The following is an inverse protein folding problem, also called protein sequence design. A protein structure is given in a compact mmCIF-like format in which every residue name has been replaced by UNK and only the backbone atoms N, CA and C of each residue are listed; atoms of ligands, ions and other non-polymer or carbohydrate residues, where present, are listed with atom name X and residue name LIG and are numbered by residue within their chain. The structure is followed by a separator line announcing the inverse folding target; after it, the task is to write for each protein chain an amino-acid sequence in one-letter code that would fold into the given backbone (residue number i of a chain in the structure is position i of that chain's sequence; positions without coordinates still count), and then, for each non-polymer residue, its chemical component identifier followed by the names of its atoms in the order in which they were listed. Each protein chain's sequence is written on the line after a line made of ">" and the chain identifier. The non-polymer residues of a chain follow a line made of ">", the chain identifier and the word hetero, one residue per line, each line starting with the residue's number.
data_IF_624516875204
#
_entry.id   IF_624516875204
#
_cell.length_a   1.000
_cell.length_b   1.000
_cell.length_c   1.000
_cell.angle_alpha   90.00
_cell.angle_beta   90.00
_cell.angle_gamma   90.00
#
_symmetry.space_group_name_H-M   'P 1'
#
loop_
_entity.id
_entity.type
_entity.pdbx_description
1 polymer ?
#
# COMPACT_ATOMS: atom_id res chain seq x y z
N UNK A 1 -26.00 45.89 56.72
CA UNK A 1 -25.21 47.15 55.81
C UNK A 1 -25.62 47.29 54.69
N UNK A 2 -26.58 48.69 54.15
CA UNK A 2 -27.08 48.74 52.32
C UNK A 2 -25.59 50.00 51.87
N UNK A 3 -25.06 48.53 51.08
CA UNK A 3 -23.61 49.52 50.05
C UNK A 3 -24.48 50.39 48.96
N UNK A 4 -24.46 51.72 48.71
CA UNK A 4 -25.14 52.40 47.97
C UNK A 4 -23.86 52.78 46.70
N UNK A 5 -24.50 52.46 45.66
CA UNK A 5 -24.05 53.85 44.45
C UNK A 5 -24.98 53.15 43.15
N UNK A 6 -26.21 52.97 42.65
CA UNK A 6 -26.57 53.43 41.32
C UNK A 6 -27.79 54.18 41.18
N UNK A 7 -27.97 55.28 40.79
CA UNK A 7 -29.16 56.50 40.47
C UNK A 7 -30.10 55.98 40.08
N UNK A 8 -30.45 54.76 39.94
CA UNK A 8 -32.04 53.98 40.24
C UNK A 8 -32.21 52.67 40.77
N UNK A 9 -32.84 52.37 41.56
CA UNK A 9 -32.19 51.00 42.01
C UNK A 9 -32.04 50.25 43.51
N UNK A 10 -33.02 49.45 44.00
CA UNK A 10 -32.86 48.95 45.56
C UNK A 10 -31.82 48.76 45.84
N UNK A 11 -30.84 49.04 46.92
CA UNK A 11 -29.63 48.62 47.16
C UNK A 11 -29.68 47.50 47.74
N UNK A 12 -28.20 47.27 47.20
CA UNK A 12 -27.20 46.20 48.29
C UNK A 12 -27.14 45.86 49.34
N UNK A 13 -27.58 44.54 49.96
CA UNK A 13 -27.31 44.72 51.37
C UNK A 13 -26.29 43.61 51.60
N UNK A 14 -25.14 43.89 52.82
CA UNK A 14 -24.64 43.23 53.48
C UNK A 14 -25.36 42.77 54.96
N UNK A 15 -25.61 41.89 55.21
CA UNK A 15 -25.89 41.06 56.84
C UNK A 15 -24.68 40.94 57.24
N UNK A 16 -24.44 41.12 58.45
CA UNK A 16 -23.01 41.30 59.40
C UNK A 16 -24.25 40.36 60.51
N UNK A 17 -23.78 39.38 60.91
CA UNK A 17 -24.13 38.57 62.34
C UNK A 17 -25.08 37.85 62.60
N UNK A 18 -25.28 36.85 61.89
CA UNK A 18 -26.38 35.69 62.41
C UNK A 18 -26.14 34.51 62.43
N UNK A 19 -26.41 33.63 64.19
CA UNK A 19 -25.99 32.03 63.90
C UNK A 19 -25.82 31.40 62.91
N UNK A 20 -24.88 30.71 62.97
CA UNK A 20 -24.06 29.74 62.24
C UNK A 20 -25.59 28.87 61.42
N UNK A 21 -25.86 29.31 59.82
CA UNK A 21 -27.05 28.96 58.87
C UNK A 21 -26.66 27.47 59.16
N UNK A 22 -27.41 26.72 59.84
CA UNK A 22 -27.50 25.20 59.87
C UNK A 22 -28.40 24.68 59.05
N UNK A 23 -29.53 25.28 58.73
CA UNK A 23 -30.40 24.38 57.57
C UNK A 23 -31.40 25.47 57.04
N UNK A 24 -31.32 25.90 55.70
CA UNK A 24 -32.54 27.10 55.08
C UNK A 24 -32.14 27.29 54.13
N UNK A 25 -33.05 27.32 53.17
CA UNK A 25 -32.82 28.51 51.95
C UNK A 25 -33.16 29.93 52.03
N UNK A 26 -32.39 30.55 52.12
CA UNK A 26 -32.60 31.90 52.44
C UNK A 26 -31.16 32.89 52.36
N UNK A 27 -30.78 33.97 52.01
CA UNK A 27 -30.21 35.13 51.63
C UNK A 27 -28.91 35.14 51.96
N UNK A 28 -28.06 34.61 51.34
CA UNK A 28 -26.79 35.13 51.36
C UNK A 28 -25.91 36.37 51.99
N UNK A 29 -24.63 36.97 52.32
CA UNK A 29 -24.03 37.31 53.03
C UNK A 29 -24.16 38.88 52.01
N UNK A 30 -24.37 38.30 51.01
CA UNK A 30 -24.74 39.17 49.57
C UNK A 30 -25.93 38.85 48.90
N UNK A 31 -27.02 39.34 49.16
CA UNK A 31 -28.32 39.38 47.98
C UNK A 31 -28.23 40.43 46.99
N UNK A 32 -28.78 39.92 45.38
CA UNK A 32 -29.11 41.31 44.59
C UNK A 32 -30.32 40.86 44.32
N UNK A 33 -31.48 41.81 44.21
CA UNK A 33 -32.53 41.76 43.65
C UNK A 33 -32.88 41.13 42.29
N UNK A 34 -32.36 40.78 41.41
CA UNK A 34 -32.54 39.91 40.63
C UNK A 34 -32.34 38.63 40.48
N UNK A 35 -32.25 37.74 41.51
CA UNK A 35 -32.00 36.45 41.88
C UNK A 35 -30.70 35.21 41.45
N UNK A 36 -29.83 36.22 40.51
CA UNK A 36 -28.60 35.97 40.19
C UNK A 36 -27.33 36.09 40.96
N UNK A 37 -27.74 36.37 42.19
CA UNK A 37 -26.35 36.87 42.75
C UNK A 37 -25.95 36.62 44.15
N UNK A 38 -26.62 35.07 44.71
CA UNK A 38 -26.26 34.97 46.20
C UNK A 38 -25.04 34.35 46.68
N UNK A 39 -24.30 34.88 47.59
CA UNK A 39 -23.17 34.03 48.45
C UNK A 39 -23.32 33.66 49.01
N UNK A 40 -23.84 32.97 49.87
CA UNK A 40 -23.92 31.86 50.88
C UNK A 40 -23.04 31.07 51.79
N UNK A 41 -22.77 31.27 52.81
CA UNK A 41 -21.77 30.68 53.62
C UNK A 41 -22.12 29.63 54.28
N UNK A 42 -22.50 28.41 54.00
CA UNK A 42 -23.11 27.49 55.54
C UNK A 42 -22.37 26.75 55.98
N UNK A 43 -22.52 26.51 57.34
CA UNK A 43 -21.98 25.06 58.23
C UNK A 43 -22.60 24.46 58.41
N UNK A 44 -22.70 23.01 58.10
CA UNK A 44 -20.90 22.67 58.05
C UNK A 44 -20.53 22.46 56.63
N UNK A 45 -19.34 22.02 56.18
CA UNK A 45 -18.40 21.99 55.26
C UNK A 45 -18.93 21.70 53.78
N UNK A 46 -20.49 21.52 53.63
CA UNK A 46 -21.54 21.31 52.30
C UNK A 46 -21.41 20.33 52.28
N UNK A 47 -23.06 19.84 51.07
CA UNK A 47 -23.12 18.71 50.03
C UNK A 47 -23.36 19.01 48.62
N UNK A 48 -22.81 17.78 48.20
CA UNK A 48 -23.11 17.87 46.79
C UNK A 48 -24.11 18.80 46.15
N UNK A 49 -25.38 18.67 46.82
CA UNK A 49 -26.47 19.27 46.32
C UNK A 49 -27.10 20.52 47.10
N UNK A 50 -25.84 20.91 47.86
CA UNK A 50 -25.97 22.30 48.96
C UNK A 50 -24.57 22.44 49.32
N UNK A 51 -24.22 23.22 48.47
CA UNK A 51 -22.66 23.58 48.62
C UNK A 51 -22.08 24.12 49.84
N UNK A 52 -20.83 23.97 50.95
CA UNK A 52 -20.96 24.91 51.76
C UNK A 52 -21.02 26.52 51.48
N UNK A 53 -19.97 27.08 50.37
CA UNK A 53 -20.07 28.07 49.64
C UNK A 53 -20.84 28.01 48.52
N UNK A 54 -21.97 28.44 48.35
CA UNK A 54 -22.97 28.60 47.16
C UNK A 54 -23.00 29.95 46.80
N UNK A 55 -22.83 30.07 45.29
CA UNK A 55 -22.91 31.22 44.46
C UNK A 55 -23.45 31.32 43.35
N UNK A 56 -24.62 32.48 43.20
CA UNK A 56 -25.74 32.48 41.88
C UNK A 56 -26.89 31.47 42.57
N UNK A 57 -26.75 30.42 42.58
CA UNK A 57 -27.76 29.47 42.72
C UNK A 57 -27.60 28.43 44.41
N UNK A 58 -28.29 28.15 44.90
CA UNK A 58 -28.26 26.99 45.84
C UNK A 58 -27.22 25.89 46.04
N UNK A 59 -27.51 25.26 45.02
CA UNK A 59 -26.76 24.07 44.35
C UNK A 59 -25.23 24.06 43.52
N UNK A 60 -25.11 25.21 43.77
CA UNK A 60 -23.59 25.58 42.80
C UNK A 60 -22.94 25.99 43.05
N UNK A 61 -21.39 25.28 43.71
CA UNK A 61 -20.27 25.97 44.78
C UNK A 61 -19.57 24.97 45.06
N UNK A 62 -18.70 25.52 46.08
CA UNK A 62 -17.75 24.90 46.71
C UNK A 62 -17.83 24.06 48.02
N UNK A 63 -17.60 22.74 48.29
CA UNK A 63 -17.90 21.88 49.29
C UNK A 63 -16.89 20.73 49.54
N UNK A 64 -16.97 20.22 51.18
CA UNK A 64 -16.06 19.32 51.56
C UNK A 64 -16.32 17.59 51.16
N UNK A 65 -16.70 17.26 50.60
CA UNK A 65 -17.14 15.65 50.66
C UNK A 65 -16.39 14.84 51.45
N UNK A 66 -14.96 15.37 51.87
CA UNK A 66 -14.50 14.95 53.19
C UNK A 66 -13.40 15.24 53.73
N UNK A 67 -13.28 15.48 54.88
CA UNK A 67 -11.91 16.01 55.71
C UNK A 67 -10.41 16.41 54.61
N UNK A 68 -10.45 15.35 53.75
CA UNK A 68 -9.12 15.66 53.06
C UNK A 68 -9.41 15.87 51.41
N UNK A 69 -10.64 16.29 50.94
CA UNK A 69 -11.61 16.91 49.69
C UNK A 69 -11.97 17.80 49.89
N UNK A 70 -11.55 18.53 48.64
CA UNK A 70 -11.86 20.05 48.01
C UNK A 70 -13.29 19.65 46.62
N UNK A 71 -14.03 19.56 46.46
CA UNK A 71 -15.43 19.93 45.63
C UNK A 71 -16.21 21.32 45.04
N UNK A 72 -16.28 21.19 43.99
CA UNK A 72 -16.99 22.17 43.18
C UNK A 72 -18.28 21.41 42.56
N UNK A 73 -19.45 21.74 42.81
CA UNK A 73 -20.72 21.66 42.09
C UNK A 73 -21.42 22.31 41.20
N UNK A 74 -22.16 22.17 40.02
CA UNK A 74 -23.02 23.16 39.80
C UNK A 74 -24.17 22.84 39.04
N UNK A 75 -25.23 23.24 39.52
CA UNK A 75 -26.33 22.94 39.32
C UNK A 75 -27.03 21.49 40.19
N UNK A 76 -25.82 21.54 41.40
CA UNK A 76 -26.67 20.07 41.89
C UNK A 76 -25.29 18.79 41.27
N UNK A 77 -24.80 18.66 40.58
CA UNK A 77 -23.47 18.31 39.71
C UNK A 77 -22.04 18.20 40.03
N UNK A 78 -21.60 17.33 40.49
CA UNK A 78 -20.06 17.32 40.69
C UNK A 78 -19.23 17.92 39.28
N UNK A 79 -18.71 18.72 39.68
CA UNK A 79 -18.05 19.11 38.14
C UNK A 79 -16.37 19.44 37.97
N UNK A 80 -15.45 19.18 39.60
CA UNK A 80 -14.37 19.01 39.82
C UNK A 80 -14.19 18.67 41.66
N UNK A 81 -13.37 17.37 41.85
CA UNK A 81 -12.85 17.63 42.67
C UNK A 81 -11.03 17.78 42.94
N UNK A 82 -10.57 17.79 44.16
CA UNK A 82 -8.95 17.68 44.63
C UNK A 82 -9.34 16.95 46.07
N UNK A 83 -8.32 16.55 45.97
CA UNK A 83 -7.76 15.95 47.18
C UNK A 83 -6.44 15.78 47.62
N UNK A 84 -6.10 15.85 48.94
CA UNK A 84 -4.43 15.31 49.70
C UNK A 84 -3.70 14.63 49.11
N UNK A 85 -3.99 13.89 48.15
CA UNK A 85 -3.04 13.20 47.51
C UNK A 85 -2.49 13.51 46.34
N UNK A 86 -3.12 14.75 45.81
CA UNK A 86 -2.82 15.86 43.98
C UNK A 86 -3.39 14.91 43.25
N UNK A 87 -4.65 14.32 43.64
CA UNK A 87 -6.03 13.47 42.38
C UNK A 87 -6.54 14.82 41.90
N UNK A 88 -7.14 15.21 41.17
CA UNK A 88 -7.67 16.31 40.58
C UNK A 88 -8.78 15.75 39.41
N UNK A 89 -9.68 15.75 39.52
CA UNK A 89 -10.82 15.06 38.49
C UNK A 89 -11.80 16.26 38.18
N UNK A 90 -12.02 15.88 36.60
CA UNK A 90 -12.64 17.03 35.65
C UNK A 90 -14.22 15.98 35.17
N UNK A 91 -15.06 17.18 35.17
CA UNK A 91 -16.26 16.48 34.66
C UNK A 91 -17.21 15.41 35.73
N UNK A 92 -16.49 15.36 36.79
CA UNK A 92 -17.47 14.29 37.67
C UNK A 92 -16.45 14.02 38.76
N UNK A 93 -17.21 12.96 39.85
CA UNK A 93 -16.75 12.21 40.80
C UNK A 93 -15.32 11.43 40.19
N UNK A 94 -14.38 10.68 41.19
CA UNK A 94 -13.95 9.81 40.78
C UNK A 94 -14.28 8.13 40.83
N UNK A 95 -14.15 7.85 39.46
CA UNK A 95 -14.91 6.70 39.13
C UNK A 95 -15.99 7.23 37.64
N UNK A 96 -16.45 8.42 37.69
CA UNK A 96 -17.31 8.83 37.09
C UNK A 96 -17.16 10.10 36.12
N UNK A 97 -15.33 10.64 36.37
CA UNK A 97 -15.21 11.66 35.65
C UNK A 97 -14.82 11.42 34.85
N UNK A 98 -14.51 12.63 33.40
CA UNK A 98 -14.13 12.31 32.28
C UNK A 98 -12.39 12.43 31.77
N UNK A 99 -12.20 13.21 33.17
CA UNK A 99 -10.41 13.22 33.13
C UNK A 99 -10.33 13.27 34.37
N UNK A 100 -8.87 12.32 34.58
CA UNK A 100 -8.24 12.35 35.96
C UNK A 100 -6.65 12.76 35.90
N UNK A 101 -6.31 13.40 37.04
CA UNK A 101 -4.99 13.76 36.76
C UNK A 101 -4.16 13.15 38.06
N UNK A 102 -3.38 11.75 38.25
CA UNK A 102 -3.06 11.63 39.36
C UNK A 102 -1.74 12.20 39.62
N UNK A 103 -1.31 12.75 40.50
CA UNK A 103 0.55 13.19 41.34
C UNK A 103 0.35 12.03 42.20
N UNK A 104 1.79 11.36 42.16
CA UNK A 104 2.24 10.77 43.08
C UNK A 104 3.25 11.13 43.81
N UNK A 105 3.23 11.34 45.17
CA UNK A 105 3.93 11.60 45.77
C UNK A 105 6.02 12.03 44.95
N UNK A 106 6.54 13.04 45.46
CA UNK A 106 7.68 13.20 44.90
C UNK A 106 7.48 13.24 43.02
N UNK A 107 6.50 13.42 42.41
CA UNK A 107 6.66 13.25 40.82
C UNK A 107 7.60 14.29 40.50
N UNK A 108 8.83 14.15 39.20
CA UNK A 108 9.65 14.72 38.96
C UNK A 108 9.40 15.14 37.46
N UNK A 109 8.67 14.18 36.72
CA UNK A 109 8.42 14.09 35.42
C UNK A 109 6.91 14.19 35.42
N UNK A 110 6.21 15.23 34.56
CA UNK A 110 4.64 15.48 33.71
C UNK A 110 4.20 15.45 32.35
N UNK A 111 3.09 15.14 32.20
CA UNK A 111 2.56 15.09 31.06
C UNK A 111 2.42 16.76 30.52
N UNK A 112 2.43 17.56 29.89
CA UNK A 112 2.78 19.17 29.61
C UNK A 112 1.92 18.83 28.12
N UNK A 113 0.44 19.68 28.16
CA UNK A 113 -0.68 20.43 27.55
C UNK A 113 -0.56 21.63 27.19
N UNK A 114 0.29 22.27 26.24
CA UNK A 114 0.41 23.50 25.34
C UNK A 114 -0.79 23.89 24.45
N UNK A 115 -0.98 25.43 24.40
CA UNK A 115 -2.07 25.69 23.62
C UNK A 115 -1.51 26.48 22.64
N UNK A 116 -1.82 26.74 21.35
CA UNK A 116 -0.97 27.51 20.67
C UNK A 116 -1.77 28.96 20.11
N UNK A 117 -0.44 29.98 19.67
CA UNK A 117 -1.31 31.13 19.18
C UNK A 117 -1.98 30.56 17.36
N UNK A 118 -2.90 31.87 16.82
CA UNK A 118 -2.89 31.38 15.80
C UNK A 118 -1.98 30.68 14.59
N UNK A 119 -2.42 29.95 13.72
CA UNK A 119 -1.69 29.06 13.22
C UNK A 119 -0.74 28.26 13.42
N UNK A 120 -0.49 28.36 14.62
CA UNK A 120 0.50 27.37 15.87
C UNK A 120 -0.35 25.80 15.81
N UNK A 121 0.81 25.03 16.41
CA UNK A 121 -0.40 23.67 16.62
C UNK A 121 -0.08 23.08 18.42
N UNK A 122 -1.41 23.24 19.07
CA UNK A 122 -1.16 22.21 20.39
C UNK A 122 -1.05 21.17 20.55
N UNK A 123 0.15 21.18 21.73
CA UNK A 123 1.34 19.77 21.76
C UNK A 123 0.84 19.56 23.44
N UNK A 124 0.99 17.78 23.40
CA UNK A 124 1.04 16.92 24.32
C UNK A 124 2.41 16.71 24.39
N UNK A 125 3.36 16.52 25.34
CA UNK A 125 4.76 16.60 25.64
C UNK A 125 4.94 16.33 26.90
N UNK A 126 6.12 14.88 27.01
CA UNK A 126 6.66 15.11 28.83
C UNK A 126 7.66 16.36 28.82
N UNK A 127 7.67 16.32 30.06
CA UNK A 127 8.69 17.11 30.88
C UNK A 127 8.88 17.08 32.24
N UNK A 128 10.28 17.35 32.55
CA UNK A 128 10.83 17.19 33.90
C UNK A 128 12.34 17.65 33.59
N UNK A 129 12.91 17.37 34.80
CA UNK A 129 14.71 17.32 35.11
C UNK A 129 14.88 16.48 34.94
N UNK A 130 14.26 15.04 34.70
CA UNK A 130 15.32 14.10 33.81
C UNK A 130 15.98 14.18 32.00
N UNK A 131 16.80 13.34 32.03
CA UNK A 131 17.32 13.91 31.02
C UNK A 131 16.55 13.16 29.80
N UNK A 132 16.21 11.75 29.98
CA UNK A 132 15.29 11.56 29.29
C UNK A 132 14.05 10.52 29.84
N UNK A 133 12.69 11.52 29.19
CA UNK A 133 11.57 11.29 29.62
C UNK A 133 10.97 10.05 28.58
N UNK A 134 10.46 9.30 28.50
CA UNK A 134 9.60 8.43 27.74
C UNK A 134 8.04 8.70 27.89
N UNK A 135 7.07 8.68 27.03
CA UNK A 135 5.87 8.48 26.86
C UNK A 135 4.70 7.68 26.60
N UNK A 136 3.72 7.23 27.57
CA UNK A 136 3.21 5.98 27.20
C UNK A 136 1.90 6.22 26.84
N UNK A 137 0.74 6.02 25.93
CA UNK A 137 -0.24 6.26 25.52
C UNK A 137 -0.74 4.09 25.64
N UNK A 138 -1.62 4.34 26.42
CA UNK A 138 -2.42 2.80 26.91
C UNK A 138 -3.93 3.00 26.38
N UNK A 139 -4.56 1.91 25.74
CA UNK A 139 -5.34 1.01 26.07
C UNK A 139 -6.15 0.22 27.17
N UNK A 140 -7.11 0.33 27.71
CA UNK A 140 -7.94 -0.93 28.57
C UNK A 140 -8.17 -2.26 28.28
N UNK A 141 -7.89 -3.20 28.86
CA UNK A 141 -8.62 -4.80 27.79
C UNK A 141 -8.22 -4.41 26.35
N UNK A 142 -9.18 -5.08 25.60
CA UNK A 142 -8.75 -5.70 24.03
C UNK A 142 -9.38 -3.95 23.36
N UNK A 143 -9.41 -2.91 23.77
CA UNK A 143 -9.43 -1.82 23.31
C UNK A 143 -8.42 -1.05 22.28
N UNK A 144 -8.61 -0.58 21.14
CA UNK A 144 -7.77 0.11 20.26
C UNK A 144 -6.95 1.73 20.51
N UNK A 145 -6.34 2.11 20.25
CA UNK A 145 -5.59 2.79 19.91
C UNK A 145 -5.65 3.72 18.63
N UNK A 146 -6.70 5.01 18.26
CA UNK A 146 -7.27 5.16 17.05
C UNK A 146 -6.48 6.67 16.68
N UNK A 147 -6.01 7.26 15.59
CA UNK A 147 -5.67 8.16 14.83
C UNK A 147 -6.89 8.69 14.04
N UNK A 148 -7.62 9.78 14.15
CA UNK A 148 -8.30 10.17 13.22
C UNK A 148 -8.47 11.79 12.96
N UNK A 149 -7.82 11.87 12.45
CA UNK A 149 -7.73 13.79 11.94
C UNK A 149 -9.28 14.03 11.05
N UNK A 150 -9.18 15.00 11.30
CA UNK A 150 -10.91 15.57 10.21
C UNK A 150 -12.30 14.35 11.16
N UNK A 151 -11.98 13.52 11.65
CA UNK A 151 -12.67 12.69 12.28
C UNK A 151 -12.83 11.23 12.24
N UNK A 152 -12.26 10.90 10.76
CA UNK A 152 -11.85 9.18 10.23
C UNK A 152 -10.84 8.92 10.32
N UNK A 153 -10.72 7.67 11.08
CA UNK A 153 -9.68 6.51 10.96
C UNK A 153 -8.87 7.25 9.86
N UNK A 154 -7.52 7.30 10.18
CA UNK A 154 -6.38 7.19 9.48
C UNK A 154 -5.43 6.20 9.79
N UNK A 155 -5.06 5.79 11.24
CA UNK A 155 -4.54 5.00 11.81
C UNK A 155 -5.14 4.58 13.00
N UNK A 156 -5.06 2.92 13.45
CA UNK A 156 -4.97 2.61 14.44
C UNK A 156 -3.89 1.37 14.74
N UNK A 157 -4.08 1.00 16.27
CA UNK A 157 -2.77 0.39 17.01
C UNK A 157 -4.30 -1.05 17.64
N UNK A 158 -4.54 -2.12 16.92
CA UNK A 158 -5.33 -2.94 17.70
C UNK A 158 -4.94 -3.62 17.97
N UNK A 159 -6.00 -3.81 19.33
CA UNK A 159 -4.95 -5.20 20.62
C UNK A 159 -4.52 -6.79 20.19
N UNK A 160 -3.48 -6.62 20.51
CA UNK A 160 -3.08 -8.27 20.61
C UNK A 160 -2.70 -9.11 21.74
N UNK A 161 -3.43 -10.14 22.26
CA UNK A 161 -3.40 -10.72 23.67
C UNK A 161 -1.76 -10.92 24.16
N UNK A 162 -1.19 -11.19 23.38
CA UNK A 162 0.41 -11.11 23.59
C UNK A 162 1.46 -10.58 23.35
N UNK A 163 1.53 -9.49 22.57
CA UNK A 163 2.45 -9.13 21.60
C UNK A 163 3.94 -8.93 22.16
N UNK A 164 4.82 -9.91 21.76
CA UNK A 164 6.37 -9.61 22.09
C UNK A 164 6.79 -9.05 21.16
N UNK A 165 6.23 -8.60 19.59
CA UNK A 165 7.33 -8.57 18.52
C UNK A 165 6.15 -7.12 18.14
N UNK A 166 6.94 -6.06 17.69
CA UNK A 166 5.88 -4.67 17.38
C UNK A 166 7.16 -4.12 15.92
N UNK A 167 6.04 -3.14 15.21
CA UNK A 167 6.46 -2.24 14.64
C UNK A 167 7.45 -1.09 15.63
N UNK A 168 8.37 -0.51 15.09
CA UNK A 168 9.25 0.35 15.38
C UNK A 168 9.64 1.07 14.25
N UNK A 169 8.83 2.64 14.25
CA UNK A 169 9.09 3.64 13.28
C UNK A 169 10.04 5.07 13.80
N UNK A 170 11.36 4.58 13.23
CA UNK A 170 12.55 5.71 13.24
C UNK A 170 12.61 6.68 12.58
N UNK A 171 12.89 8.40 13.03
CA UNK A 171 13.64 9.36 12.41
C UNK A 171 14.81 9.11 12.03
N UNK A 172 15.88 10.10 11.39
CA UNK A 172 17.13 9.89 11.30
C UNK A 172 17.81 11.51 10.52
N UNK A 173 18.97 11.44 11.44
CA UNK A 173 19.55 12.66 10.96
C UNK A 173 19.77 12.98 9.68
N UNK A 174 19.98 13.92 8.98
CA UNK A 174 20.40 14.27 7.56
C UNK A 174 20.99 13.64 6.79
N UNK A 175 21.03 13.22 5.66
CA UNK A 175 20.99 12.23 4.91
C UNK A 175 20.99 10.56 5.23
N UNK A 176 20.31 10.49 6.87
CA UNK A 176 20.20 9.25 6.80
C UNK A 176 18.63 8.32 6.28
N UNK A 177 18.59 7.59 6.84
CA UNK A 177 16.95 6.37 6.61
C UNK A 177 16.28 6.52 7.97
N UNK A 178 14.92 7.11 7.55
CA UNK A 178 13.84 6.71 7.94
C UNK A 178 13.34 5.40 7.67
N UNK A 179 12.74 4.79 8.67
CA UNK A 179 12.86 3.23 9.18
C UNK A 179 11.54 2.64 9.63
N UNK A 180 11.09 1.49 8.86
CA UNK A 180 10.04 0.78 9.65
C UNK A 180 10.77 -0.37 10.10
N UNK A 181 10.61 -1.07 10.94
CA UNK A 181 11.51 -2.34 11.86
C UNK A 181 10.74 -2.90 12.46
N UNK A 182 10.56 -4.50 12.34
CA UNK A 182 10.14 -5.21 13.26
C UNK A 182 11.05 -5.57 14.28
N UNK A 183 10.78 -5.52 15.58
CA UNK A 183 11.43 -5.91 16.76
C UNK A 183 10.83 -6.46 17.82
N UNK A 184 11.29 -6.87 18.75
CA UNK A 184 11.04 -7.86 19.75
C UNK A 184 11.99 -8.89 20.30
N UNK A 185 11.68 -9.83 21.33
CA UNK A 185 12.24 -10.74 21.98
C UNK A 185 12.67 -11.58 21.05
N UNK A 186 12.08 -12.11 20.24
CA UNK A 186 12.36 -13.24 19.37
C UNK A 186 13.24 -12.79 18.64
N UNK A 187 14.20 -13.95 18.31
CA UNK A 187 14.80 -14.14 17.36
C UNK A 187 15.08 -13.90 15.97
N UNK A 188 14.09 -14.40 14.94
CA UNK A 188 14.11 -14.16 13.94
C UNK A 188 12.40 -13.55 13.94
N UNK A 189 11.80 -12.46 13.49
CA UNK A 189 10.87 -11.85 13.16
C UNK A 189 10.65 -11.68 11.76
N UNK A 190 9.79 -12.19 11.41
CA UNK A 190 9.41 -11.96 10.28
C UNK A 190 8.40 -10.30 9.78
N UNK A 191 9.11 -9.50 8.92
CA UNK A 191 8.16 -8.26 8.61
C UNK A 191 7.20 -8.55 7.30
N UNK A 192 5.97 -8.05 7.57
CA UNK A 192 4.89 -7.53 6.33
C UNK A 192 5.19 -6.21 5.92
N UNK A 193 5.70 -5.82 5.13
CA UNK A 193 5.35 -4.15 4.26
C UNK A 193 4.13 -4.43 3.08
N UNK A 194 3.16 -3.75 4.10
CA UNK A 194 2.26 -2.83 2.97
C UNK A 194 1.14 -4.34 2.43
N UNK A 195 0.92 -5.14 3.40
CA UNK A 195 -0.55 -6.12 2.85
C UNK A 195 -1.67 -5.53 2.13
N UNK A 196 -1.80 -5.29 0.54
CA UNK A 196 -2.97 -4.92 0.24
C UNK A 196 -4.15 -5.54 0.37
N UNK A 197 -5.12 -5.15 0.49
CA UNK A 197 -6.44 -6.35 0.58
C UNK A 197 -7.16 -6.54 -0.08
N UNK A 198 -7.18 -7.69 -0.37
CA UNK A 198 -8.14 -8.02 -2.02
C UNK A 198 -7.13 -8.14 -3.17
N UNK A 199 -7.41 -7.30 -3.69
CA UNK A 199 -6.88 -7.05 -5.25
C UNK A 199 -5.53 -6.83 -5.37
N UNK A 200 -5.30 -5.65 -4.11
CA UNK A 200 -4.35 -4.42 -4.30
C UNK A 200 -3.38 -4.90 -4.51
N UNK A 201 -2.36 -3.75 -5.15
CA UNK A 201 -1.06 -3.68 -5.43
C UNK A 201 -0.02 -3.23 -4.07
N UNK A 202 1.39 -3.77 -4.51
CA UNK A 202 2.41 -3.34 -3.57
C UNK A 202 2.83 -1.91 -4.42
N UNK A 203 3.40 -1.09 -3.53
CA UNK A 203 4.03 -0.05 -4.76
C UNK A 203 5.32 1.10 -3.78
N UNK A 204 6.00 1.41 -4.34
CA UNK A 204 6.42 2.31 -3.64
C UNK A 204 6.67 3.77 -3.92
N UNK A 205 5.40 4.14 -4.40
CA UNK A 205 4.73 5.53 -4.77
C UNK A 205 3.52 5.58 -4.94
N UNK A 206 2.75 6.13 -4.24
CA UNK A 206 1.37 6.78 -4.74
C UNK A 206 0.86 7.16 -5.94
N UNK A 207 0.09 6.41 -6.77
CA UNK A 207 -0.40 7.10 -7.69
C UNK A 207 -0.96 8.07 -7.91
N UNK A 208 -1.05 8.99 -8.65
CA UNK A 208 -1.36 10.50 -8.75
C UNK A 208 -1.90 10.64 -10.28
N UNK A 209 -1.63 9.82 -11.04
CA UNK A 209 -1.94 10.40 -12.37
C UNK A 209 -0.42 11.32 -13.10
N UNK A 210 0.45 11.53 -12.69
CA UNK A 210 1.45 12.81 -12.71
C UNK A 210 2.62 11.33 -13.70
N UNK A 211 3.64 12.22 -13.68
CA UNK A 211 4.67 11.06 -13.77
C UNK A 211 5.66 11.19 -12.89
N UNK A 212 5.47 11.54 -11.59
CA UNK A 212 5.87 11.13 -10.54
C UNK A 212 5.27 9.95 -9.57
N UNK A 213 3.71 10.10 -9.79
CA UNK A 213 3.23 8.81 -8.70
C UNK A 213 2.87 7.81 -9.88
N UNK A 214 2.44 8.37 -11.10
CA UNK A 214 2.08 7.24 -12.17
C UNK A 214 0.36 6.44 -12.38
N UNK A 215 0.14 6.55 -13.34
CA UNK A 215 -1.38 5.58 -13.31
C UNK A 215 -1.44 4.32 -12.15
N UNK A 216 -2.59 4.36 -11.71
CA UNK A 216 -3.18 3.25 -10.95
C UNK A 216 -2.14 1.40 -11.23
N UNK A 217 -1.87 0.99 -10.71
CA UNK A 217 -1.25 -0.77 -11.00
C UNK A 217 -2.39 -1.57 -11.29
N UNK A 218 -1.96 -2.39 -11.99
CA UNK A 218 -2.48 -3.58 -12.10
C UNK A 218 -3.15 -4.62 -10.69
N UNK A 219 -3.69 -4.97 -10.75
CA UNK A 219 -4.45 -5.79 -9.54
C UNK A 219 -3.68 -6.93 -9.23
N UNK A 220 -3.09 -7.00 -7.99
CA UNK A 220 -2.07 -7.72 -7.64
C UNK A 220 -0.31 -7.83 -8.05
N UNK A 221 -0.53 -6.49 -8.98
CA UNK A 221 1.15 -6.15 -9.16
C UNK A 221 1.70 -5.32 -8.37
N UNK A 222 3.01 -5.31 -8.42
CA UNK A 222 4.23 -4.89 -7.66
C UNK A 222 5.05 -3.72 -8.37
N UNK A 223 4.74 -2.43 -7.84
CA UNK A 223 5.32 -0.99 -8.95
C UNK A 223 6.65 -0.93 -7.83
N UNK A 224 7.87 -0.97 -7.99
CA UNK A 224 8.76 -0.53 -6.83
C UNK A 224 9.81 0.83 -7.77
N UNK A 225 9.45 1.27 -8.83
CA UNK A 225 10.26 1.92 -9.72
C UNK A 225 9.84 3.33 -8.96
N UNK A 226 10.83 4.49 -8.48
CA UNK A 226 10.27 5.54 -8.22
C UNK A 226 10.68 6.63 -8.95
N UNK A 227 11.18 6.22 -10.11
CA UNK A 227 11.47 7.23 -11.36
C UNK A 227 10.77 7.08 -12.98
N UNK A 228 10.11 7.89 -13.10
CA UNK A 228 9.46 8.14 -14.68
C UNK A 228 9.56 9.11 -15.35
N UNK A 229 9.03 9.17 -17.00
CA UNK A 229 8.89 10.04 -17.72
C UNK A 229 7.45 10.68 -17.73
N UNK A 230 6.73 9.48 -18.13
CA UNK A 230 5.18 9.41 -18.23
C UNK A 230 4.36 8.92 -17.31
N UNK A 231 2.74 8.90 -17.15
CA UNK A 231 2.34 8.22 -16.13
C UNK A 231 2.08 6.75 -16.48
N UNK A 232 1.91 6.54 -17.52
CA UNK A 232 1.94 5.05 -18.21
C UNK A 232 2.75 3.41 -18.03
N UNK A 233 4.35 4.84 -17.30
CA UNK A 233 5.51 3.94 -16.81
C UNK A 233 5.32 2.90 -15.58
N UNK A 234 4.88 1.76 -15.85
CA UNK A 234 3.89 1.53 -14.31
C UNK A 234 3.63 0.11 -14.61
N UNK A 235 3.38 -1.07 -13.47
CA UNK A 235 3.10 -2.29 -13.66
C UNK A 235 1.58 -2.25 -13.59
N UNK A 236 0.99 -1.87 -15.12
CA UNK A 236 -0.48 -1.96 -15.18
C UNK A 236 -0.88 -3.00 -15.64
N UNK A 237 -0.47 -4.11 -15.95
CA UNK A 237 -0.98 -5.45 -16.42
C UNK A 237 -1.65 -6.24 -14.90
N UNK A 238 -2.80 -7.16 -14.60
CA UNK A 238 -2.73 -7.26 -13.59
C UNK A 238 -1.80 -8.73 -13.27
N UNK A 239 -1.17 -8.47 -11.89
CA UNK A 239 -0.13 -9.93 -12.07
C UNK A 239 1.00 -8.98 -12.20
N UNK A 240 1.11 -8.04 -12.62
CA UNK A 240 2.50 -7.63 -13.25
C UNK A 240 3.97 -7.36 -12.67
N UNK A 241 4.93 -6.57 -12.98
CA UNK A 241 6.02 -6.54 -11.87
C UNK A 241 7.09 -5.34 -12.50
N UNK A 242 6.94 -4.22 -11.73
CA UNK A 242 8.04 -3.67 -11.97
C UNK A 242 9.17 -3.23 -11.49
N UNK A 243 10.00 -3.84 -11.13
CA UNK A 243 10.84 -3.96 -9.43
C UNK A 243 11.78 -3.11 -9.07
N UNK A 244 12.08 -2.21 -9.89
CA UNK A 244 12.87 -1.00 -9.95
C UNK A 244 13.20 -0.22 -11.65
N UNK A 245 14.05 0.56 -11.15
CA UNK A 245 14.74 1.51 -12.50
C UNK A 245 13.99 2.33 -13.13
N UNK A 246 14.11 2.94 -13.58
CA UNK A 246 13.64 3.95 -14.77
C UNK A 246 12.43 3.80 -15.90
N UNK A 247 11.49 4.92 -16.04
CA UNK A 247 10.59 4.55 -16.84
C UNK A 247 10.53 3.46 -17.67
N UNK A 248 10.16 2.46 -16.80
CA UNK A 248 9.85 0.82 -17.20
C UNK A 248 8.21 0.28 -17.22
N UNK A 249 8.02 0.11 -17.88
CA UNK A 249 6.44 -0.44 -18.20
C UNK A 249 6.36 -1.87 -18.28
N UNK A 250 5.43 -2.17 -17.57
CA UNK A 250 4.77 -3.95 -17.33
C UNK A 250 3.35 -3.72 -17.33
N UNK A 251 2.98 -3.94 -19.01
CA UNK A 251 1.56 -3.53 -19.47
C UNK A 251 0.57 -5.18 -19.35
N UNK A 252 1.10 -6.03 -19.57
CA UNK A 252 0.80 -7.76 -20.07
C UNK A 252 0.32 -7.89 -18.74
N UNK A 253 -0.93 -9.08 -18.73
CA UNK A 253 -1.21 -9.62 -18.05
C UNK A 253 0.37 -10.96 -17.17
N UNK A 254 0.67 -10.50 -16.44
CA UNK A 254 2.01 -11.75 -15.62
C UNK A 254 3.10 -10.68 -16.20
N UNK A 255 3.34 -9.78 -17.18
CA UNK A 255 4.26 -9.41 -17.39
C UNK A 255 5.35 -8.53 -15.98
N UNK A 256 6.63 -8.96 -16.53
CA UNK A 256 7.45 -8.74 -15.83
C UNK A 256 8.79 -7.46 -16.46
N UNK A 257 9.33 -6.43 -15.59
CA UNK A 257 10.61 -5.60 -15.98
C UNK A 257 11.08 -5.65 -14.67
N UNK A 258 12.71 -6.97 -14.68
CA UNK A 258 13.36 -6.52 -13.56
C UNK A 258 14.04 -5.00 -12.95
N UNK A 259 13.60 -4.67 -13.98
CA UNK A 259 14.33 -3.16 -13.78
C UNK A 259 15.08 -2.39 -15.80
N UNK A 260 16.05 -1.33 -15.22
CA UNK A 260 16.76 -1.12 -16.23
C UNK A 260 16.10 0.39 -16.50
N UNK A 261 16.02 0.56 -17.63
CA UNK A 261 15.39 1.77 -18.28
C UNK A 261 14.64 2.10 -19.25
N UNK A 262 13.41 2.72 -19.57
CA UNK A 262 12.68 2.30 -21.00
C UNK A 262 12.37 1.29 -21.45
N UNK A 263 12.60 0.05 -20.65
CA UNK A 263 11.79 -1.23 -20.98
C UNK A 263 10.19 -1.44 -20.70
N UNK A 264 10.03 -2.43 -22.14
CA UNK A 264 8.29 -2.19 -21.77
C UNK A 264 7.77 -4.03 -22.40
N UNK A 265 7.63 -4.20 -21.68
CA UNK A 265 6.55 -5.92 -21.19
C UNK A 265 4.94 -5.51 -21.60
N UNK A 266 4.77 -5.60 -22.85
CA UNK A 266 3.29 -5.40 -23.10
C UNK A 266 2.58 -6.55 -23.68
N UNK A 267 3.66 -7.66 -23.60
CA UNK A 267 2.89 -9.26 -23.76
C UNK A 267 2.84 -9.74 -22.78
N UNK A 268 1.05 -10.77 -22.45
CA UNK A 268 0.88 -11.67 -21.83
C UNK A 268 2.09 -12.38 -21.24
N UNK A 269 2.06 -12.53 -20.15
CA UNK A 269 3.64 -13.32 -19.72
C UNK A 269 4.85 -13.01 -19.99
N UNK A 270 4.74 -11.59 -20.63
CA UNK A 270 6.04 -11.33 -21.20
C UNK A 270 7.38 -10.74 -20.14
N UNK A 271 8.37 -10.91 -20.57
CA UNK A 271 9.72 -10.71 -19.16
C UNK A 271 10.55 -9.79 -20.47
N UNK A 272 10.87 -8.66 -19.66
CA UNK A 272 12.77 -8.10 -19.60
C UNK A 272 13.01 -8.09 -18.65
N UNK A 273 14.32 -8.48 -19.16
CA UNK A 273 15.21 -8.76 -17.22
C UNK A 273 16.24 -8.01 -16.98
N UNK A 274 16.00 -6.46 -17.44
CA UNK A 274 16.96 -5.20 -17.78
C UNK A 274 17.27 -4.75 -19.02
N UNK A 275 17.90 -3.95 -19.29
CA UNK A 275 18.71 -3.02 -19.99
C UNK A 275 17.98 -2.28 -20.74
N UNK A 276 18.17 -1.63 -21.81
CA UNK A 276 17.47 0.13 -22.38
C UNK A 276 16.86 -0.30 -23.34
N UNK A 277 15.81 0.46 -23.64
CA UNK A 277 14.68 0.16 -24.68
C UNK A 277 13.88 -1.18 -25.19
N UNK A 278 14.10 -2.01 -24.28
CA UNK A 278 13.79 -3.31 -25.01
C UNK A 278 12.17 -3.24 -25.04
N UNK A 279 11.07 -3.74 -26.04
CA UNK A 279 9.75 -4.02 -26.39
C UNK A 279 9.26 -5.71 -26.01
N UNK A 280 8.76 -6.34 -26.04
CA UNK A 280 8.03 -7.66 -26.06
C UNK A 280 7.08 -7.04 -26.82
N UNK A 281 6.48 -6.39 -27.57
CA UNK A 281 5.85 -6.12 -28.64
C UNK A 281 4.52 -6.96 -28.96
N UNK A 282 4.15 -6.79 -27.55
CA UNK A 282 2.58 -7.42 -27.33
C UNK A 282 3.05 -9.36 -27.36
N UNK A 283 3.78 -9.63 -27.44
CA UNK A 283 4.12 -11.51 -27.68
C UNK A 283 4.08 -11.97 -26.80
N UNK A 284 2.90 -12.85 -26.69
CA UNK A 284 2.31 -14.10 -25.42
C UNK A 284 3.90 -14.63 -25.11
N UNK A 285 4.52 -14.30 -23.87
CA UNK A 285 5.31 -15.17 -23.58
C UNK A 285 6.60 -14.93 -23.66
N UNK A 286 7.38 -13.89 -24.19
CA UNK A 286 8.16 -13.40 -24.70
C UNK A 286 9.33 -12.41 -23.63
N UNK A 287 10.59 -13.23 -24.01
CA UNK A 287 11.51 -12.59 -23.44
C UNK A 287 12.30 -11.89 -24.08
N UNK A 288 12.52 -10.50 -23.55
CA UNK A 288 13.27 -9.61 -24.94
C UNK A 288 14.51 -8.66 -23.50
N UNK A 289 15.77 -8.47 -24.27
CA UNK A 289 16.63 -7.51 -23.93
C UNK A 289 17.27 -6.90 -25.03
N UNK A 290 17.65 -5.49 -24.62
CA UNK A 290 18.23 -4.57 -25.67
C UNK A 290 19.48 -3.92 -24.75
N UNK A 291 20.31 -3.15 -25.30
CA UNK A 291 21.13 -2.12 -25.17
C UNK A 291 21.29 -0.72 -24.98
N UNK A 292 20.25 -0.55 -25.59
CA UNK A 292 19.87 0.42 -26.17
C UNK A 292 18.64 0.45 -27.60
N UNK A 293 18.62 1.93 -28.54
CA UNK A 293 17.92 2.17 -29.28
C UNK A 293 18.20 2.83 -30.30
N UNK A 294 17.99 2.75 -32.24
CA UNK A 294 18.61 3.29 -33.02
C UNK A 294 17.22 4.52 -33.15
N UNK A 295 16.03 4.34 -32.89
CA UNK A 295 14.85 5.29 -33.26
C UNK A 295 14.28 5.14 -32.33
N UNK A 296 13.15 3.66 -32.33
CA UNK A 296 12.37 3.58 -31.50
C UNK A 296 12.76 2.24 -30.71
N UNK A 297 11.92 2.30 -29.72
CA UNK A 297 12.20 1.15 -28.63
C UNK A 297 11.89 -0.41 -29.15
N UNK A 298 12.86 -1.22 -28.75
CA UNK A 298 12.86 -2.58 -29.35
C UNK A 298 13.55 -2.65 -30.92
N UNK A 299 14.12 -1.80 -31.19
CA UNK A 299 14.42 -1.79 -33.04
C UNK A 299 16.02 -2.06 -32.98
N UNK A 300 16.18 -2.69 -31.93
CA UNK A 300 17.76 -3.16 -31.63
C UNK A 300 17.98 -4.15 -30.25
N UNK A 301 17.32 -5.35 -30.52
CA UNK A 301 17.28 -6.56 -29.21
C UNK A 301 17.39 -7.49 -29.50
N UNK A 302 17.60 -8.26 -28.15
CA UNK A 302 17.61 -9.74 -28.41
C UNK A 302 16.29 -10.78 -27.93
N UNK A 303 15.60 -11.76 -28.52
CA UNK A 303 14.26 -11.85 -28.72
C UNK A 303 14.45 -13.29 -28.22
N UNK A 304 13.84 -13.97 -27.23
CA UNK A 304 13.33 -15.44 -26.44
C UNK A 304 11.87 -16.14 -26.67
N UNK A 305 11.56 -16.74 -27.70
CA UNK A 305 10.25 -17.27 -27.82
C UNK A 305 10.11 -18.86 -27.50
N UNK A 306 9.16 -19.24 -26.49
CA UNK A 306 8.76 -20.46 -26.43
C UNK A 306 7.24 -20.38 -27.00
N UNK A 307 6.94 -21.80 -27.72
CA UNK A 307 6.07 -22.04 -28.49
C UNK A 307 5.43 -23.66 -28.29
N UNK A 308 4.38 -23.70 -28.43
CA UNK A 308 3.88 -25.16 -27.83
C UNK A 308 2.53 -25.94 -28.99
N UNK A 309 2.57 -27.47 -28.94
CA UNK A 309 1.97 -27.91 -29.47
C UNK A 309 1.49 -29.37 -29.04
N UNK A 310 0.06 -29.73 -29.36
CA UNK A 310 -0.13 -31.47 -28.96
C UNK A 310 -0.78 -31.45 -30.50
N UNK A 311 -0.73 -32.61 -31.17
CA UNK A 311 -0.53 -33.33 -31.87
C UNK A 311 -1.69 -34.49 -31.68
N UNK A 312 -2.37 -35.31 -32.37
CA UNK A 312 -3.44 -36.66 -31.90
C UNK A 312 -3.34 -37.29 -33.30
N UNK A 313 -2.80 -36.63 -34.75
CA UNK A 313 -3.34 -37.30 -36.07
C UNK A 313 -1.78 -36.59 -36.82
N UNK A 314 -2.17 -37.10 -38.27
CA UNK A 314 -1.05 -36.85 -39.02
C UNK A 314 -1.42 -35.84 -39.93
N UNK A 315 -2.30 -34.43 -39.58
CA UNK A 315 -2.25 -33.38 -40.01
C UNK A 315 -1.41 -31.97 -39.61
N UNK A 316 -1.45 -31.30 -40.57
CA UNK A 316 -0.49 -30.09 -40.07
C UNK A 316 -1.28 -29.39 -38.88
N UNK A 317 -0.17 -29.11 -38.39
CA UNK A 317 -0.95 -28.08 -36.65
C UNK A 317 -0.19 -27.18 -36.39
N UNK A 318 -0.47 -25.88 -36.20
CA UNK A 318 0.31 -24.63 -36.14
C UNK A 318 0.79 -24.66 -34.62
N UNK A 319 2.08 -24.69 -34.40
CA UNK A 319 3.02 -24.55 -32.79
C UNK A 319 2.66 -22.52 -32.43
N UNK A 320 2.64 -22.35 -31.29
CA UNK A 320 1.87 -21.43 -31.20
C UNK A 320 2.38 -21.23 -29.88
N UNK A 321 2.66 -19.78 -28.86
CA UNK A 321 2.97 -19.51 -27.84
C UNK A 321 1.91 -19.63 -26.49
N UNK A 322 0.84 -19.80 -26.78
CA UNK A 322 -0.20 -20.32 -25.95
C UNK A 322 -0.97 -21.63 -26.17
N UNK A 323 -0.56 -22.65 -27.32
CA UNK A 323 -0.79 -23.26 -27.89
C UNK A 323 -2.36 -23.57 -28.63
N UNK A 324 -3.01 -22.10 -28.77
CA UNK A 324 -4.27 -21.94 -29.23
C UNK A 324 -3.76 -21.86 -30.77
N UNK A 325 -5.36 -21.77 -31.63
CA UNK A 325 -5.20 -21.19 -32.92
C UNK A 325 -4.09 -20.04 -33.48
N UNK A 326 -3.29 -19.69 -34.53
CA UNK A 326 -2.95 -18.70 -34.75
C UNK A 326 -3.37 -17.29 -34.54
N UNK A 327 -2.67 -16.24 -34.10
CA UNK A 327 -3.47 -14.76 -33.41
C UNK A 327 -2.34 -13.63 -33.65
N UNK A 328 -2.54 -12.94 -33.82
CA UNK A 328 -1.30 -11.57 -34.04
C UNK A 328 -0.48 -11.49 -32.97
N UNK A 329 -0.53 -12.44 -31.91
CA UNK A 329 0.49 -11.91 -30.52
C UNK A 329 0.90 -13.25 -30.15
N UNK A 330 0.18 -14.66 -30.40
CA UNK A 330 0.61 -16.06 -29.75
C UNK A 330 1.96 -16.48 -31.21
N UNK A 331 2.46 -15.97 -32.44
CA UNK A 331 3.03 -16.34 -33.26
C UNK A 331 4.77 -15.47 -33.21
N UNK A 332 5.36 -15.91 -34.37
CA UNK A 332 6.62 -15.18 -34.05
C UNK A 332 6.38 -14.24 -35.68
N UNK A 333 6.01 -12.73 -34.76
CA UNK A 333 5.66 -11.61 -35.80
C UNK A 333 6.94 -11.19 -35.89
N UNK A 334 7.65 -10.16 -36.52
CA UNK A 334 7.82 -9.61 -37.00
C UNK A 334 7.09 -7.91 -37.51
N UNK A 335 7.73 -6.85 -36.76
CA UNK A 335 7.53 -5.80 -36.66
C UNK A 335 7.82 -5.22 -38.51
N UNK A 336 6.53 -4.49 -38.71
CA UNK A 336 7.17 -3.68 -40.01
C UNK A 336 8.59 -2.90 -40.25
N UNK A 337 8.99 -3.51 -41.90
CA UNK A 337 10.59 -3.04 -41.85
C UNK A 337 11.69 -3.89 -40.34
N UNK A 338 11.08 -4.90 -39.90
CA UNK A 338 11.80 -5.97 -39.35
C UNK A 338 12.66 -6.62 -40.23
N UNK A 339 14.28 -7.50 -39.53
CA UNK A 339 14.65 -8.21 -40.13
C UNK A 339 15.56 -9.32 -38.71
N UNK A 340 14.71 -10.65 -38.92
CA UNK A 340 15.44 -11.18 -37.51
C UNK A 340 16.11 -13.01 -37.93
N UNK A 341 16.87 -13.10 -37.60
CA UNK A 341 18.00 -14.23 -37.48
C UNK A 341 18.32 -14.57 -35.84
N UNK A 342 17.73 -16.07 -36.10
CA UNK A 342 17.84 -17.17 -34.50
C UNK A 342 17.94 -18.53 -35.24
N UNK A 343 18.02 -19.03 -34.16
CA UNK A 343 18.28 -20.82 -34.18
C UNK A 343 16.76 -20.99 -33.71
N UNK A 344 16.15 -22.09 -34.66
CA UNK A 344 14.97 -22.82 -34.12
C UNK A 344 15.18 -23.74 -33.71
N UNK A 345 14.56 -24.13 -32.55
CA UNK A 345 15.10 -25.19 -31.71
C UNK A 345 13.49 -26.26 -31.35
N UNK A 346 13.49 -27.02 -32.10
CA UNK A 346 11.94 -28.05 -32.06
C UNK A 346 12.56 -29.22 -31.19
N UNK A 347 11.67 -29.84 -30.38
CA UNK A 347 11.83 -31.33 -29.41
C UNK A 347 9.97 -31.47 -29.80
N UNK A 348 9.86 -33.26 -30.42
CA UNK A 348 8.64 -33.49 -30.26
C UNK A 348 8.74 -35.10 -29.34
N UNK A 349 8.03 -34.97 -29.03
CA UNK A 349 7.58 -36.12 -27.81
C UNK A 349 6.07 -37.26 -27.68
N UNK A 350 6.80 -38.58 -28.14
CA UNK A 350 5.32 -39.07 -27.59
C UNK A 350 5.03 -39.30 -26.75
N UNK A 351 3.38 -39.17 -25.87
CA UNK A 351 3.02 -38.98 -24.92
C UNK A 351 3.25 -40.53 -24.44
N UNK A 352 3.83 -41.05 -23.17
CA UNK A 352 3.73 -42.82 -22.65
C UNK A 352 4.78 -43.82 -23.21
N UNK A 353 5.24 -43.23 -24.39
CA UNK A 353 6.62 -44.38 -25.52
C UNK A 353 7.54 -43.18 -25.58
N UNK A 354 9.18 -44.01 -25.93
CA UNK A 354 10.03 -43.59 -25.85
C UNK A 354 10.49 -42.75 -27.24
N UNK A 355 9.32 -42.91 -28.34
CA UNK A 355 9.47 -42.12 -29.70
C UNK A 355 9.26 -40.66 -29.23
N UNK A 356 10.88 -39.97 -30.26
CA UNK A 356 11.20 -38.14 -30.00
C UNK A 356 12.01 -38.47 -31.59
N UNK A 357 11.72 -36.62 -31.96
CA UNK A 357 12.05 -36.02 -32.76
C UNK A 357 13.32 -34.52 -32.25
N UNK A 358 13.82 -34.39 -32.85
CA UNK A 358 14.20 -32.70 -32.61
C UNK A 358 14.58 -32.39 -34.25
N UNK A 359 14.39 -31.22 -34.11
CA UNK A 359 14.66 -30.20 -35.18
C UNK A 359 16.16 -28.95 -34.76
N UNK A 360 17.29 -28.86 -35.15
CA UNK A 360 17.54 -27.61 -34.85
C UNK A 360 18.28 -26.53 -36.49
N UNK A 361 17.88 -25.91 -36.51
CA UNK A 361 17.31 -24.99 -37.56
C UNK A 361 17.96 -23.43 -38.05
N UNK A 362 19.05 -23.16 -38.74
CA UNK A 362 19.11 -21.46 -38.17
C UNK A 362 17.70 -21.11 -39.46
N UNK A 363 17.09 -19.80 -39.01
CA UNK A 363 16.05 -18.91 -39.53
C UNK A 363 16.63 -18.19 -39.82
N UNK A 364 16.05 -17.08 -40.84
CA UNK A 364 15.97 -15.38 -41.45
C UNK A 364 15.12 -15.32 -41.85
N UNK A 365 14.86 -14.27 -41.67
CA UNK A 365 13.31 -13.66 -41.89
C UNK A 365 13.65 -11.97 -42.14
N UNK A 366 12.95 -11.31 -43.20
CA UNK A 366 12.56 -10.39 -43.32
C UNK A 366 11.42 -9.35 -43.92
N UNK A 367 10.72 -8.69 -43.23
CA UNK A 367 9.69 -8.09 -43.74
C UNK A 367 9.49 -6.69 -44.06
N UNK A 368 8.95 -6.38 -45.22
CA UNK A 368 8.57 -4.93 -45.41
C UNK A 368 7.86 -4.45 -44.79
N UNK A 369 6.77 -3.20 -44.93
CA UNK A 369 5.37 -2.66 -44.74
C UNK A 369 4.30 -3.67 -43.91
N UNK A 370 4.30 -4.18 -44.89
CA UNK A 370 2.90 -5.19 -44.80
C UNK A 370 3.22 -6.48 -44.24
N UNK A 371 2.80 -7.29 -43.75
CA UNK A 371 2.71 -8.64 -43.81
C UNK A 371 2.94 -9.75 -44.69
N UNK A 372 2.12 -9.31 -45.92
CA UNK A 372 2.65 -9.95 -47.43
C UNK A 372 3.98 -9.93 -47.69
N UNK A 373 4.87 -8.95 -47.32
CA UNK A 373 6.12 -8.65 -48.05
C UNK A 373 7.11 -9.60 -47.13
N UNK A 374 6.57 -10.75 -46.20
CA UNK A 374 7.33 -11.32 -45.41
C UNK A 374 7.97 -12.56 -46.40
N UNK A 375 9.39 -12.49 -46.25
CA UNK A 375 10.62 -13.48 -46.91
C UNK A 375 11.37 -14.80 -45.73
N UNK A 376 11.18 -15.64 -45.90
CA UNK A 376 12.31 -15.92 -45.54
C UNK A 376 13.40 -17.25 -46.19
N UNK A 377 14.75 -16.33 -45.71
CA UNK A 377 15.51 -16.47 -47.08
C UNK A 377 16.40 -17.69 -46.18
N UNK A 378 16.16 -17.88 -44.99
CA UNK A 378 17.08 -18.83 -44.38
C UNK A 378 16.10 -19.96 -43.68
N UNK A 379 16.19 -21.21 -43.94
CA UNK A 379 15.01 -22.80 -43.12
C UNK A 379 14.17 -22.63 -43.75
N UNK A 380 13.79 -22.10 -44.73
CA UNK A 380 12.60 -22.30 -45.25
C UNK A 380 12.08 -23.93 -45.49
N UNK A 381 11.19 -24.20 -45.46
CA UNK A 381 10.84 -25.58 -45.65
C UNK A 381 9.42 -26.49 -45.74
N UNK A 382 9.18 -26.96 -46.78
CA UNK A 382 7.60 -28.03 -46.48
C UNK A 382 7.45 -28.92 -45.48
N UNK A 383 8.47 -29.55 -45.11
CA UNK A 383 8.25 -30.79 -45.06
C UNK A 383 9.74 -31.26 -44.74
N UNK A 384 10.37 -30.66 -43.32
CA UNK A 384 11.81 -30.89 -43.03
C UNK A 384 11.93 -32.37 -41.90
N UNK A 385 12.67 -33.31 -42.60
CA UNK A 385 12.43 -34.45 -41.36
C UNK A 385 13.54 -34.25 -40.34
N UNK A 386 12.95 -35.06 -39.39
CA UNK A 386 14.16 -34.39 -37.96
C UNK A 386 15.55 -34.50 -37.98
N UNK A 387 15.99 -33.50 -37.57
CA UNK A 387 17.68 -33.65 -37.33
C UNK A 387 18.16 -35.07 -36.59
N UNK A 388 17.88 -34.80 -35.87
CA UNK A 388 17.94 -36.61 -34.96
C UNK A 388 16.52 -37.35 -34.43
N UNK A 389 16.14 -38.72 -34.22
CA UNK A 389 15.58 -38.88 -33.73
C UNK A 389 15.24 -40.45 -33.08
N UNK A 390 14.21 -40.73 -32.51
CA UNK A 390 14.60 -42.17 -31.86
C UNK A 390 13.16 -42.68 -31.56
N UNK A 391 13.14 -44.15 -31.99
CA UNK A 391 11.55 -44.68 -31.91
C UNK A 391 11.04 -45.20 -33.17
N UNK A 392 10.47 -45.74 -33.96
CA UNK A 392 9.56 -45.93 -35.17
C UNK A 392 8.41 -45.31 -35.95
N UNK A 393 8.06 -44.41 -35.14
CA UNK A 393 7.27 -43.20 -35.47
C UNK A 393 7.77 -41.92 -35.67
N UNK A 394 8.74 -42.09 -34.95
CA UNK A 394 9.45 -40.07 -34.80
C UNK A 394 10.36 -39.87 -36.20
N UNK A 395 10.98 -40.43 -36.87
CA UNK A 395 11.31 -40.65 -38.03
C UNK A 395 10.18 -40.02 -39.02
N UNK A 396 9.15 -40.19 -39.18
CA UNK A 396 8.04 -39.95 -39.53
C UNK A 396 7.40 -38.40 -39.48
N UNK A 397 7.77 -37.74 -38.41
CA UNK A 397 7.37 -36.75 -38.48
C UNK A 397 8.30 -35.73 -38.73
N UNK A 398 7.27 -34.50 -39.52
CA UNK A 398 7.68 -33.86 -40.02
C UNK A 398 8.14 -31.67 -39.79
N UNK A 399 8.17 -31.06 -39.79
CA UNK A 399 8.51 -29.58 -39.31
C UNK A 399 8.26 -28.82 -40.67
N UNK A 400 7.60 -27.99 -40.64
CA UNK A 400 6.81 -26.49 -41.68
C UNK A 400 7.11 -25.37 -40.82
N UNK A 401 8.29 -24.86 -41.57
CA UNK A 401 9.12 -23.79 -41.54
C UNK A 401 7.85 -22.78 -42.99
N UNK A 402 7.14 -21.86 -42.46
CA UNK A 402 6.70 -20.84 -43.87
C UNK A 402 6.78 -19.76 -43.69
N UNK A 403 6.41 -18.90 -44.46
CA UNK A 403 6.03 -17.45 -43.89
C UNK A 403 4.55 -17.07 -43.39
N UNK A 404 4.15 -16.35 -42.69
CA UNK A 404 2.56 -16.04 -42.01
C UNK A 404 3.12 -14.82 -42.64
N UNK A 405 1.80 -14.90 -43.97
CA UNK A 405 1.27 -13.36 -44.65
C UNK A 405 0.65 -12.55 -44.05
N UNK A 406 -0.37 -13.05 -43.40
CA UNK A 406 -1.21 -12.36 -42.70
C UNK A 406 -1.09 -11.77 -41.14
N UNK A 407 -0.02 -12.36 -40.41
CA UNK A 407 0.57 -11.53 -39.85
C UNK A 407 1.59 -10.88 -39.37
N UNK A 408 2.31 -11.37 -41.05
CA UNK A 408 3.76 -11.23 -41.23
C UNK A 408 5.13 -11.49 -40.06
N UNK A 409 4.84 -12.80 -39.94
CA UNK A 409 5.91 -13.76 -38.78
C UNK A 409 6.67 -14.91 -39.39
N UNK A 410 6.77 -15.17 -39.03
CA UNK A 410 7.55 -16.78 -39.34
C UNK A 410 6.62 -17.93 -38.40
N UNK A 411 6.16 -18.93 -39.33
CA UNK A 411 5.30 -20.19 -39.34
C UNK A 411 5.89 -21.43 -39.16
N UNK A 412 5.82 -21.77 -37.80
CA UNK A 412 5.89 -22.93 -37.76
C UNK A 412 4.82 -23.76 -37.56
N UNK A 413 4.78 -25.35 -38.16
CA UNK A 413 3.93 -25.99 -38.04
C UNK A 413 4.51 -27.55 -38.14
N UNK A 414 4.05 -28.51 -37.04
CA UNK A 414 4.70 -29.68 -36.84
C UNK A 414 3.12 -30.60 -37.68
N UNK A 415 3.97 -32.14 -38.16
CA UNK A 415 2.87 -33.01 -38.78
C UNK A 415 2.96 -33.96 -37.69
N UNK A 416 2.21 -34.25 -36.86
CA UNK A 416 2.48 -35.68 -36.08
C UNK A 416 2.36 -36.92 -36.72
N UNK A 417 1.54 -37.85 -36.22
CA UNK A 417 1.20 -39.38 -36.29
C UNK A 417 -0.19 -39.74 -36.38
N UNK A 418 -0.77 -40.64 -36.91
CA UNK A 418 -2.39 -40.97 -36.88
C UNK A 418 -2.20 -41.53 -35.25
N UNK A 419 -3.41 -41.30 -34.25
CA UNK A 419 -3.61 -42.15 -33.45
C UNK A 419 -2.29 -41.88 -32.28
N UNK A 420 -1.96 -40.85 -32.61
CA UNK A 420 -0.26 -40.70 -31.17
C UNK A 420 -0.42 -39.26 -30.76
N UNK A 421 -0.41 -39.40 -29.56
CA UNK A 421 -0.43 -37.91 -28.64
C UNK A 421 1.23 -37.74 -28.89
N UNK A 422 1.57 -36.62 -29.42
CA UNK A 422 2.55 -35.71 -29.66
C UNK A 422 2.76 -34.75 -28.50
N UNK A 423 3.61 -34.39 -27.74
CA UNK A 423 3.78 -33.09 -27.62
C UNK A 423 4.87 -32.50 -28.29
N UNK A 424 4.89 -31.26 -28.73
CA UNK A 424 5.65 -30.51 -29.51
C UNK A 424 6.21 -29.39 -28.46
N UNK A 425 7.53 -28.98 -28.39
CA UNK A 425 7.82 -27.81 -27.74
C UNK A 425 8.79 -27.22 -28.68
N UNK A 426 8.96 -25.65 -29.48
CA UNK A 426 9.75 -24.64 -30.30
C UNK A 426 9.87 -24.06 -29.13
N UNK A 427 11.27 -23.49 -29.54
CA UNK A 427 12.08 -22.15 -28.97
C UNK A 427 12.62 -21.70 -30.12
N UNK A 428 12.72 -20.00 -30.23
CA UNK A 428 13.06 -19.24 -31.40
C UNK A 428 13.94 -18.27 -30.16
N UNK A 429 15.46 -18.36 -30.50
CA UNK A 429 16.41 -17.30 -30.22
C UNK A 429 16.81 -16.32 -31.14
N UNK A 430 16.11 -15.31 -31.28
CA UNK A 430 16.51 -14.37 -32.21
C UNK A 430 17.22 -12.84 -31.98
N UNK A 431 17.92 -12.54 -32.68
CA UNK A 431 18.51 -11.20 -32.97
C UNK A 431 17.68 -10.18 -33.96
N UNK A 432 17.48 -9.37 -33.46
CA UNK A 432 16.65 -8.84 -34.18
C UNK A 432 16.72 -7.18 -34.41
N UNK A 433 16.91 -6.90 -35.41
CA UNK A 433 16.80 -5.27 -36.36
C UNK A 433 15.73 -4.67 -36.63
N UNK A 434 14.88 -3.52 -36.60
CA UNK A 434 13.79 -2.95 -36.97
C UNK A 434 14.27 -1.33 -37.76
N UNK A 435 14.15 -1.43 -38.63
CA UNK A 435 14.67 0.39 -39.20
C UNK A 435 13.25 0.84 -38.68
N UNK A 436 13.03 2.23 -38.16
CA UNK A 436 12.11 3.17 -38.47
C UNK A 436 11.25 3.38 -39.87
N UNK A 437 9.97 3.37 -39.84
CA UNK A 437 9.11 3.52 -41.61
C UNK A 437 9.20 4.83 -41.49
#
# INVERSE_FOLDING_TARGET
>A
IQLANSGSGTPNTVILGSPPVLEGTYAGLLNNTDGNGVVQMRAPAGTLTVPGLAIGQSNSGLWAPSATALAMSANGGEVLRITQGGVVTLGGASGSHGLEVNTPTSSVNRLLATSAVASGTPALATSGSDTNIGMQLQTKGAGNLVFAPGGSTQMQVPYVGSAVNYLQVQGAATSGVVGWLALGADANIAAVIGQPKGTGALLAQIPDASAVGGNARGANAVDLQTSRTVATQVASGNQSAVHGGNANTASGIGATVAGGNTNTANGNYSWVPGGQNATARAAYGKGVFAAGRFAADGDAQQGFSVLRRQTTDATISRVTADGLVQSNNNTLNLPAFGAFFGRLRVVSKLTGGTDAAVWDVAVAAVRGATGASLVIFLGAGASLPPTASNGTSAPNWRLTIATDTLNGGIAISITGAALSTINTVATFDSTETVTAS
#
